data_IF_535423173807
#
_entry.id   IF_535423173807
#
_cell.length_a   1.000
_cell.length_b   1.000
_cell.length_c   1.000
_cell.angle_alpha   90.00
_cell.angle_beta   90.00
_cell.angle_gamma   90.00
#
_symmetry.space_group_name_H-M   'P 1'
#
loop_
_entity.id
_entity.type
_entity.pdbx_description
1 polymer ?
#
# COMPACT_ATOMS: atom_id res chain seq x y z
N UNK A 1 4.36 2.29 -6.06
CA UNK A 1 4.36 3.41 -6.11
C UNK A 1 3.18 3.58 -5.41
N UNK A 2 2.75 4.94 -4.43
CA UNK A 2 1.75 5.20 -4.24
C UNK A 2 1.18 5.88 -4.46
N UNK A 3 -0.24 6.01 -4.93
CA UNK A 3 -1.25 6.54 -5.74
C UNK A 3 -2.52 7.29 -4.40
N UNK A 4 -3.06 8.60 -4.31
CA UNK A 4 -3.98 8.95 -3.59
C UNK A 4 -4.91 9.77 -4.42
N UNK A 5 -6.29 9.17 -4.64
CA UNK A 5 -6.90 10.07 -5.29
C UNK A 5 -8.13 10.34 -4.49
N UNK A 6 -8.36 11.63 -4.70
CA UNK A 6 -9.71 11.97 -3.83
C UNK A 6 -10.98 11.91 -5.08
N UNK A 7 -11.87 11.00 -4.18
CA UNK A 7 -12.98 10.98 -5.08
C UNK A 7 -14.28 11.94 -4.48
N UNK A 8 -14.42 12.92 -5.33
CA UNK A 8 -15.56 13.84 -5.43
C UNK A 8 -16.91 13.30 -5.36
N UNK A 9 -16.82 11.92 -6.36
CA UNK A 9 -18.58 11.80 -6.73
C UNK A 9 -18.67 10.17 -5.69
N UNK A 10 -17.87 10.04 -4.42
CA UNK A 10 -18.47 8.49 -3.75
C UNK A 10 -18.61 8.72 -2.46
N UNK A 11 -19.50 9.36 -1.77
CA UNK A 11 -19.72 9.77 -0.55
C UNK A 11 -18.62 9.13 0.65
N UNK A 12 -19.04 7.64 0.21
CA UNK A 12 -18.40 6.50 1.29
C UNK A 12 -16.84 6.38 1.04
N UNK A 13 -16.47 7.19 0.19
CA UNK A 13 -14.70 7.01 -0.21
C UNK A 13 -13.96 7.76 -0.60
N UNK A 14 -14.15 9.15 0.26
CA UNK A 14 -13.53 10.81 0.04
C UNK A 14 -12.15 10.73 -0.54
N UNK A 15 -11.33 9.66 -0.28
CA UNK A 15 -9.55 9.14 -0.09
C UNK A 15 -9.53 8.00 -0.52
N UNK A 16 -9.22 7.39 -2.08
CA UNK A 16 -9.10 5.79 -2.31
C UNK A 16 -7.59 6.10 -2.27
N UNK A 17 -6.56 5.56 -1.48
CA UNK A 17 -5.23 5.20 -1.75
C UNK A 17 -5.35 3.85 -2.77
N UNK A 18 -3.89 4.01 -3.27
CA UNK A 18 -3.66 2.88 -4.27
C UNK A 18 -2.22 2.62 -4.08
N UNK A 19 -1.90 1.26 -3.45
CA UNK A 19 -0.57 1.10 -2.94
C UNK A 19 0.32 -0.24 -4.36
N UNK A 20 0.96 0.04 -5.24
CA UNK A 20 1.56 -0.81 -6.58
C UNK A 20 2.82 -1.16 -5.81
N UNK A 21 3.35 -2.08 -6.09
CA UNK A 21 4.68 -3.03 -5.56
C UNK A 21 4.68 -4.01 -6.70
N UNK A 22 6.20 -3.96 -7.73
CA UNK A 22 6.74 -4.23 -8.25
C UNK A 22 6.51 -6.16 -8.40
N UNK A 23 6.26 -6.92 -6.96
CA UNK A 23 5.75 -8.21 -6.98
C UNK A 23 4.56 -8.57 -6.10
N UNK A 24 3.72 -7.40 -6.19
CA UNK A 24 2.71 -7.95 -5.84
C UNK A 24 1.80 -7.14 -6.07
N UNK A 25 0.15 -7.45 -6.34
CA UNK A 25 -1.06 -6.92 -6.41
C UNK A 25 -1.08 -5.95 -6.00
N UNK A 26 -1.67 -4.66 -6.72
CA UNK A 26 -2.63 -3.99 -6.29
C UNK A 26 -3.12 -3.61 -5.53
N UNK A 27 -3.42 -2.96 -4.06
CA UNK A 27 -3.62 -2.88 -3.28
C UNK A 27 -4.39 -1.31 -3.29
N UNK A 28 -5.88 -1.28 -2.71
CA UNK A 28 -6.74 0.12 -2.14
C UNK A 28 -6.81 -0.36 -1.26
N UNK A 29 -7.49 1.25 -0.59
CA UNK A 29 -8.27 1.74 0.34
C UNK A 29 -8.88 2.62 0.32
N UNK A 30 -9.89 2.98 0.96
CA UNK A 30 -11.07 3.71 1.19
C UNK A 30 -10.44 4.26 2.48
N UNK A 31 -10.70 6.11 2.33
CA UNK A 31 -10.39 6.61 3.53
C UNK A 31 -11.50 8.06 3.82
N UNK A 32 -11.75 8.37 5.32
CA UNK A 32 -12.46 9.75 5.45
C UNK A 32 -11.15 11.19 5.33
N UNK A 33 -10.32 10.92 5.07
CA UNK A 33 -8.93 12.28 4.80
C UNK A 33 -8.07 11.41 4.36
N UNK A 34 -7.73 12.37 3.39
CA UNK A 34 -6.37 12.29 2.75
C UNK A 34 -4.78 12.03 3.96
N UNK A 35 -4.81 12.35 4.97
CA UNK A 35 -3.67 12.01 6.01
C UNK A 35 -3.66 10.56 6.32
N UNK A 36 -5.13 9.80 6.05
CA UNK A 36 -5.33 8.53 6.72
C UNK A 36 -5.32 8.02 6.23
N UNK A 37 -5.51 7.91 4.44
CA UNK A 37 -4.69 7.37 3.56
C UNK A 37 -3.53 7.59 2.84
N UNK A 38 -2.58 8.68 3.43
CA UNK A 38 -1.34 8.71 3.20
C UNK A 38 -0.65 7.30 4.02
N UNK A 39 -1.05 7.68 5.58
CA UNK A 39 -0.32 7.27 6.91
C UNK A 39 -0.46 5.55 6.21
N UNK A 40 -1.90 5.32 5.84
CA UNK A 40 -1.90 3.71 5.84
C UNK A 40 -1.27 3.28 4.72
N UNK A 41 -1.31 3.93 3.11
CA UNK A 41 -0.50 3.86 2.50
C UNK A 41 1.18 3.37 2.62
N UNK A 42 1.99 4.07 2.93
CA UNK A 42 3.28 4.26 3.96
C UNK A 42 3.22 2.80 4.67
N UNK A 43 2.06 3.12 5.55
CA UNK A 43 2.57 1.93 6.56
C UNK A 43 2.34 0.65 5.76
N UNK A 44 1.76 0.42 4.82
CA UNK A 44 1.26 -0.66 3.88
C UNK A 44 2.23 -1.17 3.58
N UNK A 45 3.16 -0.11 2.15
CA UNK A 45 4.31 -0.15 1.76
C UNK A 45 5.62 -0.69 2.46
N UNK A 46 5.96 -0.29 4.05
CA UNK A 46 6.55 -0.20 5.00
C UNK A 46 6.60 -2.19 5.35
N UNK A 47 5.31 -2.07 5.24
CA UNK A 47 5.21 -3.70 6.08
C UNK A 47 5.58 -4.67 5.20
N UNK A 48 4.79 -4.27 3.76
CA UNK A 48 5.04 -5.64 2.46
C UNK A 48 6.69 -5.88 2.25
N UNK A 49 7.60 -4.09 1.94
CA UNK A 49 8.94 -4.32 1.70
C UNK A 49 9.76 -5.31 3.02
N UNK A 50 9.28 -4.95 4.36
CA UNK A 50 10.01 -5.71 5.48
C UNK A 50 9.41 -7.19 5.04
N UNK A 51 8.52 -7.55 4.97
CA UNK A 51 7.92 -8.89 4.63
C UNK A 51 8.88 -9.83 3.50
N UNK A 52 9.03 -8.88 2.70
CA UNK A 52 9.76 -9.81 1.23
C UNK A 52 11.01 -9.18 1.99
N UNK A 53 11.44 -8.96 2.37
CA UNK A 53 13.17 -8.87 3.07
C UNK A 53 13.30 -9.99 4.19
N UNK A 54 12.32 -10.21 4.95
CA UNK A 54 12.72 -11.47 6.17
C UNK A 54 12.11 -12.94 4.88
N UNK A 55 11.73 -12.56 4.01
CA UNK A 55 11.52 -13.73 3.47
C UNK A 55 12.73 -14.31 2.23
N UNK A 56 13.18 -13.10 1.89
CA UNK A 56 14.41 -13.43 1.58
C UNK A 56 15.90 -13.52 2.40
N UNK A 57 15.91 -13.26 3.17
CA UNK A 57 16.71 -13.36 4.26
C UNK A 57 16.53 -15.01 5.05
N UNK A 58 15.25 -15.51 5.17
CA UNK A 58 14.72 -16.54 5.92
C UNK A 58 15.01 -17.98 4.40
N UNK A 59 15.11 -17.23 3.13
CA UNK A 59 15.67 -18.37 2.39
C UNK A 59 16.59 -17.51 1.21
N UNK A 60 17.90 -17.47 1.63
CA UNK A 60 18.71 -16.86 0.95
C UNK A 60 18.76 -17.92 -0.36
N UNK A 61 19.00 -17.16 -1.07
CA UNK A 61 19.13 -18.04 -2.57
C UNK A 61 20.31 -18.89 -2.62
N UNK A 62 19.96 -19.87 -2.48
CA UNK A 62 20.40 -21.58 -2.77
C UNK A 62 19.71 -21.51 -4.41
N UNK A 63 21.16 -22.00 -4.82
CA UNK A 63 20.67 -22.36 -6.27
C UNK A 63 20.24 -23.46 -6.36
#
# INVERSE_FOLDING_TARGET
MINIKEQQDNPHCAFQAQVWLHKHSQQCGCFATKKAAELWAKTLRARIIAADTIKALRHPAGY
#
